data_IF_683766550036
#
_entry.id   IF_683766550036
#
_cell.length_a   1.000
_cell.length_b   1.000
_cell.length_c   1.000
_cell.angle_alpha   90.00
_cell.angle_beta   90.00
_cell.angle_gamma   90.00
#
_symmetry.space_group_name_H-M   'P 1'
#
loop_
_entity.id
_entity.type
_entity.pdbx_description
1 polymer ?
#
# COMPACT_ATOMS: atom_id res chain seq x y z
N UNK A 1 -0.03 4.21 -26.59
CA UNK A 1 0.59 4.13 -25.87
C UNK A 1 2.04 5.06 -25.71
N UNK A 2 2.89 5.07 -26.81
CA UNK A 2 4.04 5.97 -26.57
C UNK A 2 3.77 7.26 -26.36
N UNK A 3 2.56 7.94 -26.78
CA UNK A 3 2.08 9.27 -26.83
C UNK A 3 1.88 9.80 -25.50
N UNK A 4 0.89 9.32 -24.84
CA UNK A 4 0.72 8.54 -23.50
C UNK A 4 1.82 9.11 -22.54
N UNK A 5 2.86 8.22 -22.73
CA UNK A 5 3.87 8.44 -22.02
C UNK A 5 4.98 9.69 -21.87
N UNK A 6 4.78 10.36 -23.03
CA UNK A 6 5.52 11.05 -23.12
C UNK A 6 4.51 12.41 -23.50
N UNK A 7 3.49 12.78 -23.20
CA UNK A 7 2.80 13.76 -22.81
C UNK A 7 1.42 13.40 -22.03
N UNK A 8 1.43 14.66 -20.99
CA UNK A 8 0.25 15.23 -19.98
C UNK A 8 -0.66 15.48 -20.84
N UNK A 9 -2.42 14.94 -20.51
CA UNK A 9 -3.08 15.53 -20.87
C UNK A 9 -3.17 16.39 -19.40
N UNK A 10 -3.70 18.38 -19.46
CA UNK A 10 -4.11 18.94 -18.32
C UNK A 10 -5.56 19.07 -19.02
N UNK A 11 -6.38 18.95 -18.27
CA UNK A 11 -8.25 19.77 -18.26
C UNK A 11 -7.64 21.38 -17.33
N UNK A 12 -8.20 21.87 -17.78
CA UNK A 12 -8.81 23.53 -17.47
C UNK A 12 -10.29 23.70 -17.84
N UNK A 13 -11.05 24.19 -16.71
CA UNK A 13 -12.12 24.46 -16.80
C UNK A 13 -13.02 23.92 -18.35
N UNK A 14 -12.72 24.34 -19.74
CA UNK A 14 -13.15 24.33 -20.81
C UNK A 14 -12.25 23.65 -21.84
N UNK A 15 -11.01 23.78 -21.72
CA UNK A 15 -9.99 23.36 -22.22
C UNK A 15 -8.99 22.00 -21.88
N UNK A 16 -8.62 21.24 -22.95
CA UNK A 16 -7.62 20.57 -22.56
C UNK A 16 -6.69 20.18 -23.80
N UNK A 17 -5.79 20.62 -22.72
CA UNK A 17 -4.24 20.92 -22.89
C UNK A 17 -3.60 19.49 -23.18
N UNK A 18 -2.54 19.14 -24.15
CA UNK A 18 -1.53 18.19 -24.33
C UNK A 18 -0.19 19.44 -23.81
N UNK A 19 0.57 18.45 -22.86
CA UNK A 19 2.05 19.36 -22.57
C UNK A 19 3.02 18.24 -22.91
N UNK A 20 3.88 18.07 -23.68
CA UNK A 20 5.37 17.00 -23.35
C UNK A 20 5.37 17.10 -21.98
N UNK A 21 6.18 15.86 -22.08
CA UNK A 21 6.89 15.61 -20.56
C UNK A 21 8.42 15.67 -21.17
N UNK A 22 9.00 16.06 -20.16
CA UNK A 22 10.70 15.65 -20.22
C UNK A 22 11.17 14.52 -20.03
N UNK A 23 12.11 13.64 -20.33
CA UNK A 23 12.21 12.32 -20.24
C UNK A 23 12.90 12.14 -18.45
N UNK A 24 12.85 12.60 -17.37
CA UNK A 24 12.53 12.39 -16.19
C UNK A 24 10.93 12.19 -15.84
N UNK A 25 10.61 13.01 -15.89
CA UNK A 25 9.04 12.47 -15.66
C UNK A 25 8.46 11.63 -16.86
N UNK A 26 8.66 11.34 -17.77
CA UNK A 26 8.05 10.30 -18.71
C UNK A 26 8.56 9.15 -18.21
N UNK A 27 9.99 9.15 -17.56
CA UNK A 27 10.54 7.71 -16.60
C UNK A 27 9.98 7.38 -15.42
N UNK A 28 9.78 8.67 -14.67
CA UNK A 28 8.97 8.50 -13.20
C UNK A 28 7.12 8.25 -13.89
N UNK A 29 6.69 8.63 -14.83
CA UNK A 29 5.24 8.13 -14.57
C UNK A 29 4.97 6.38 -15.50
N UNK A 30 5.95 6.10 -16.53
CA UNK A 30 6.53 4.82 -16.44
C UNK A 30 6.25 3.99 -15.49
N UNK A 31 6.88 3.97 -14.42
CA UNK A 31 7.87 3.44 -13.23
C UNK A 31 6.49 3.30 -12.59
N UNK A 32 5.88 4.64 -12.19
CA UNK A 32 4.35 4.81 -11.56
C UNK A 32 3.20 3.76 -12.22
N UNK A 33 2.97 3.68 -13.21
CA UNK A 33 2.29 3.18 -13.77
C UNK A 33 2.76 1.32 -13.89
N UNK A 34 4.16 0.91 -14.19
CA UNK A 34 4.51 -0.18 -13.60
C UNK A 34 3.76 -0.61 -12.39
N UNK A 35 4.29 0.33 -11.26
CA UNK A 35 4.06 -0.04 -9.61
C UNK A 35 2.61 -0.36 -9.01
N UNK A 36 1.61 0.88 -10.39
CA UNK A 36 0.19 0.51 -10.46
C UNK A 36 -0.33 -0.70 -10.55
N UNK A 37 -0.08 -1.04 -11.69
CA UNK A 37 -0.51 -2.46 -12.21
C UNK A 37 -0.06 -4.00 -11.54
N UNK A 38 1.13 -3.57 -10.73
CA UNK A 38 1.69 -4.89 -9.93
C UNK A 38 0.79 -4.34 -8.36
N UNK A 39 0.42 -3.30 -8.44
CA UNK A 39 -0.89 -3.20 -7.02
C UNK A 39 -1.64 -3.65 -7.32
N UNK A 40 -2.27 -3.31 -8.35
CA UNK A 40 -3.69 -4.02 -9.06
C UNK A 40 -3.78 -5.45 -8.35
N UNK A 41 -3.02 -6.21 -9.78
CA UNK A 41 -2.64 -7.63 -9.56
C UNK A 41 -2.43 -8.30 -8.40
N UNK A 42 -1.62 -7.66 -7.19
CA UNK A 42 -1.39 -8.20 -6.04
C UNK A 42 -2.80 -8.16 -5.01
N UNK A 43 -3.50 -7.34 -5.28
CA UNK A 43 -4.92 -7.28 -5.02
C UNK A 43 -5.97 -7.95 -5.17
N UNK A 44 -5.71 -8.36 -6.64
CA UNK A 44 -6.74 -8.96 -7.76
C UNK A 44 -6.49 -10.56 -7.21
N UNK A 45 -5.05 -10.73 -6.81
CA UNK A 45 -4.64 -12.37 -6.23
C UNK A 45 -5.49 -12.08 -4.51
N UNK A 46 -5.13 -11.24 -4.05
CA UNK A 46 -5.57 -11.49 -2.70
C UNK A 46 -7.47 -12.18 -2.98
N UNK A 47 -8.05 -10.90 -3.61
CA UNK A 47 -9.08 -11.18 -3.88
C UNK A 47 -9.76 -12.70 -4.28
N UNK A 48 -8.84 -12.97 -5.14
CA UNK A 48 -9.44 -14.44 -5.52
C UNK A 48 -9.13 -15.77 -4.73
N UNK A 49 -7.74 -15.63 -4.05
CA UNK A 49 -7.68 -16.28 -2.40
C UNK A 49 -9.15 -16.46 -1.75
N UNK A 50 -9.19 -15.22 -1.08
CA UNK A 50 -9.73 -15.03 -0.53
C UNK A 50 -11.66 -15.32 -0.80
N UNK A 51 -12.10 -15.11 -1.88
CA UNK A 51 -13.07 -15.94 -2.37
C UNK A 51 -13.04 -17.43 -2.67
N UNK A 52 -11.59 -18.09 -2.75
CA UNK A 52 -11.73 -19.50 -2.94
C UNK A 52 -12.12 -20.07 -1.59
N UNK A 53 -11.47 -19.36 -0.21
CA UNK A 53 -11.53 -19.27 1.21
C UNK A 53 -13.27 -19.07 1.59
N UNK A 54 -13.94 -18.52 0.96
CA UNK A 54 -14.97 -17.77 1.57
C UNK A 54 -15.59 -19.39 1.70
N UNK A 55 -16.48 -19.58 3.42
CA UNK A 55 -17.69 -20.52 3.73
C UNK A 55 -18.70 -19.73 3.81
N UNK A 56 -19.49 -20.47 3.65
CA UNK A 56 -20.88 -19.90 3.71
C UNK A 56 -21.78 -19.59 5.37
N UNK A 57 -20.98 -19.90 5.94
CA UNK A 57 -21.45 -20.31 7.46
C UNK A 57 -21.03 -18.61 8.31
N UNK A 58 -21.69 -18.49 9.06
CA UNK A 58 -22.10 -16.87 9.91
C UNK A 58 -20.78 -17.57 11.19
N UNK A 59 -19.48 -17.04 10.47
CA UNK A 59 -18.10 -17.19 11.88
C UNK A 59 -18.33 -16.03 12.92
N UNK A 60 -19.20 -16.65 14.38
CA UNK A 60 -19.53 -15.36 15.44
C UNK A 60 -17.69 -15.13 15.75
N UNK A 61 -16.61 -15.93 15.38
CA UNK A 61 -15.44 -15.68 16.37
C UNK A 61 -14.44 -16.06 14.79
N UNK A 62 -13.52 -15.52 15.26
CA UNK A 62 -11.80 -15.99 14.27
C UNK A 62 -10.90 -15.85 15.06
N UNK A 63 -9.78 -16.29 14.47
CA UNK A 63 -8.86 -16.24 15.00
C UNK A 63 -7.82 -15.55 13.82
N UNK A 64 -7.18 -14.51 13.88
CA UNK A 64 -6.16 -13.81 13.03
C UNK A 64 -4.37 -14.36 13.15
N UNK A 65 -4.16 -14.95 12.46
CA UNK A 65 -2.69 -14.70 12.30
C UNK A 65 -1.64 -13.35 11.36
N UNK A 66 -1.23 -12.65 12.62
CA UNK A 66 -0.33 -11.76 12.41
C UNK A 66 1.23 -11.81 11.62
N UNK A 67 1.45 -11.73 10.34
CA UNK A 67 2.94 -11.82 10.25
C UNK A 67 3.15 -10.34 9.32
N UNK A 68 4.14 -9.54 9.55
CA UNK A 68 4.40 -8.61 9.08
C UNK A 68 5.99 -8.27 9.65
N UNK A 69 6.04 -7.29 9.02
CA UNK A 69 7.74 -6.76 8.95
C UNK A 69 8.11 -6.20 10.22
N UNK A 70 8.76 -6.43 10.70
CA UNK A 70 9.56 -5.95 12.17
C UNK A 70 10.23 -4.13 12.15
N UNK A 71 10.87 -4.20 13.50
CA UNK A 71 11.47 -2.73 13.36
C UNK A 71 12.49 -2.85 12.73
N UNK A 72 12.96 -1.43 11.57
CA UNK A 72 13.79 -1.74 11.10
C UNK A 72 15.03 -0.41 11.06
N UNK A 73 16.06 -0.57 11.22
CA UNK A 73 16.90 0.71 11.09
C UNK A 73 18.33 0.48 10.45
N UNK A 74 18.65 1.40 8.84
CA UNK A 74 19.61 1.43 8.41
C UNK A 74 20.06 2.66 8.08
N UNK A 75 21.46 2.37 7.44
CA UNK A 75 22.37 3.40 7.15
C UNK A 75 21.43 4.92 6.40
N UNK A 76 20.63 4.36 5.29
CA UNK A 76 19.78 5.41 4.40
C UNK A 76 18.39 4.30 5.14
N UNK A 77 17.44 5.50 5.61
CA UNK A 77 16.25 5.22 5.34
C UNK A 77 15.19 6.34 4.92
N UNK A 78 14.62 5.51 4.09
CA UNK A 78 13.51 6.25 3.14
C UNK A 78 12.07 6.15 3.91
N UNK A 79 10.90 6.40 2.78
CA UNK A 79 9.91 6.50 3.50
C UNK A 79 8.74 4.32 3.78
N UNK A 80 10.05 4.21 3.27
CA UNK A 80 9.73 2.60 3.11
C UNK A 80 9.78 2.18 5.23
N UNK A 81 10.57 2.74 5.56
CA UNK A 81 11.25 2.18 6.65
C UNK A 81 10.66 3.45 7.76
N UNK A 82 10.32 4.33 7.48
CA UNK A 82 9.22 4.85 8.11
C UNK A 82 7.85 4.12 8.14
N UNK A 83 7.19 4.20 7.37
CA UNK A 83 6.09 3.14 7.17
C UNK A 83 6.04 2.28 8.53
N UNK A 84 6.96 1.03 8.12
CA UNK A 84 7.09 0.24 8.34
C UNK A 84 7.30 0.11 10.17
N UNK A 85 7.93 1.01 10.64
CA UNK A 85 8.29 1.42 12.22
C UNK A 85 7.43 2.19 12.84
N UNK A 86 6.63 3.12 11.83
CA UNK A 86 5.42 3.47 12.39
C UNK A 86 3.99 2.23 12.64
N UNK A 87 3.83 1.15 11.46
CA UNK A 87 3.13 0.12 11.93
C UNK A 87 3.37 -0.63 13.21
N UNK A 88 4.66 -0.74 13.44
CA UNK A 88 5.81 -0.90 14.73
C UNK A 88 5.51 -0.83 15.82
N UNK A 89 5.05 0.84 16.04
CA UNK A 89 5.12 1.30 16.89
C UNK A 89 3.34 1.29 17.35
N UNK A 90 2.42 0.96 16.43
CA UNK A 90 1.17 1.56 16.51
C UNK A 90 1.13 0.24 17.38
N UNK A 91 1.48 -1.69 16.62
CA UNK A 91 1.51 -2.73 17.21
C UNK A 91 2.05 -2.86 18.74
N UNK A 92 3.29 -1.97 19.43
CA UNK A 92 3.57 -1.97 20.63
C UNK A 92 3.14 -1.06 21.23
N UNK A 93 2.32 -0.19 21.20
CA UNK A 93 1.33 0.78 21.85
C UNK A 93 0.20 -0.08 21.93
N UNK A 94 -0.69 -1.11 21.26
CA UNK A 94 -1.47 -2.26 21.24
C UNK A 94 -1.11 -2.86 22.59
N UNK A 95 0.66 -3.76 22.13
CA UNK A 95 0.53 -5.07 23.24
C UNK A 95 0.90 -4.06 24.78
N UNK A 96 1.54 -2.65 25.14
CA UNK A 96 1.03 -2.31 25.93
C UNK A 96 0.10 -1.68 26.70
N UNK A 97 -1.28 -1.59 25.84
CA UNK A 97 -2.77 -0.90 26.73
C UNK A 97 -3.21 -2.75 26.92
N UNK A 98 -2.90 -3.83 26.28
CA UNK A 98 -3.56 -4.48 26.41
C UNK A 98 -3.29 -5.40 28.09
N UNK A 99 -1.49 -5.63 27.91
CA UNK A 99 -0.80 -5.77 29.33
C UNK A 99 -1.24 -5.05 30.38
N UNK A 100 -1.48 -3.37 30.16
CA UNK A 100 -1.61 -2.43 31.41
C UNK A 100 -3.30 -2.61 31.66
N UNK A 101 -3.90 -3.35 30.96
CA UNK A 101 -5.15 -3.89 31.37
C UNK A 101 -4.84 -5.35 32.28
N UNK A 102 -4.74 -6.07 31.68
CA UNK A 102 -4.53 -6.99 32.50
C UNK A 102 -3.88 -6.81 33.90
N UNK A 103 -3.10 -6.27 34.16
CA UNK A 103 -2.32 -5.72 35.30
C UNK A 103 -2.94 -5.12 36.28
N UNK A 104 -4.33 -4.52 35.73
CA UNK A 104 -4.69 -3.43 36.40
C UNK A 104 -6.44 -4.32 37.29
N UNK A 105 -6.06 -5.37 36.67
CA UNK A 105 -7.44 -6.40 37.24
C UNK A 105 -6.99 -7.65 37.78
#
# INVERSE_FOLDING_TARGET
MRSWLCHRKIVSMKEVFFKAMTVREAIGARDALAKHIYAELFNWIVLVINKALENTGTSQRFIGVLDIYGFETFEINSFEQFCINYANEKLQQQFNQASRRTVIL
#
